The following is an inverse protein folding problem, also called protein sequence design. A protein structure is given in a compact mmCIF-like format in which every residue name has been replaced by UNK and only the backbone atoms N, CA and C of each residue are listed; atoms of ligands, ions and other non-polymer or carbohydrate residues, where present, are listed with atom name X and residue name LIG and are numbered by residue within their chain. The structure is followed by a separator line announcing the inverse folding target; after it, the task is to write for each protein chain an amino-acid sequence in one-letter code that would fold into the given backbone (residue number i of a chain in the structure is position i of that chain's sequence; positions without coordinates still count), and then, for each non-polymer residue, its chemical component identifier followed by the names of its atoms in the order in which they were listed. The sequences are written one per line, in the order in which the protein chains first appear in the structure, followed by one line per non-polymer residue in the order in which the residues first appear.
data_IF_891203375079
#
_entry.id   IF_891203375079
#
_cell.length_a   1.000
_cell.length_b   1.000
_cell.length_c   1.000
_cell.angle_alpha   90.00
_cell.angle_beta   90.00
_cell.angle_gamma   90.00
#
_symmetry.space_group_name_H-M   'P 1'
#
loop_
_entity.id
_entity.type
_entity.pdbx_description
1 polymer ?
#
# COMPACT_ATOMS: atom_id res chain seq x y z
N UNK A 1 -12.97 -5.26 7.51
CA UNK A 1 -11.95 -6.17 6.97
C UNK A 1 -10.57 -6.15 7.10
N UNK A 2 -9.88 -6.77 7.95
CA UNK A 2 -8.40 -7.02 7.67
C UNK A 2 -7.58 -7.60 6.82
N UNK A 3 -6.60 -7.11 6.05
CA UNK A 3 -5.10 -7.40 5.07
C UNK A 3 -4.06 -6.84 5.32
N UNK A 4 -3.20 -7.82 4.68
CA UNK A 4 -2.25 -6.95 4.48
C UNK A 4 -1.77 -6.70 3.50
N UNK A 5 -1.34 -5.47 2.92
CA UNK A 5 -1.23 -4.32 1.66
C UNK A 5 0.25 -4.82 1.92
N UNK A 6 0.81 -5.39 0.57
CA UNK A 6 2.44 -5.80 0.22
C UNK A 6 2.93 -4.70 -1.08
N UNK A 7 3.95 -4.16 -1.07
CA UNK A 7 4.50 -2.77 -2.25
C UNK A 7 5.91 -3.48 -2.32
N UNK A 8 6.14 -3.42 -3.96
CA UNK A 8 7.37 -3.51 -4.03
C UNK A 8 8.35 -1.95 -4.78
N UNK A 9 8.96 -1.23 -3.80
CA UNK A 9 9.55 0.36 -4.64
C UNK A 9 10.48 -0.05 -5.51
N UNK A 10 10.31 0.88 -6.32
CA UNK A 10 11.61 1.20 -7.27
C UNK A 10 11.96 2.15 -7.52
N UNK A 11 13.44 2.43 -7.57
CA UNK A 11 14.19 3.76 -8.10
C UNK A 11 13.95 4.27 -9.24
N UNK A 12 13.41 5.72 -9.39
CA UNK A 12 13.10 6.18 -10.73
C UNK A 12 14.26 6.25 -11.56
N UNK A 13 15.77 6.81 -10.91
CA UNK A 13 16.88 7.14 -10.94
C UNK A 13 17.77 5.60 -11.33
N UNK A 14 18.96 5.52 -12.45
CA UNK A 14 20.03 4.23 -12.31
C UNK A 14 21.11 4.88 -11.33
N UNK A 15 20.94 6.10 -10.38
CA UNK A 15 21.92 5.91 -9.57
C UNK A 15 21.77 5.05 -8.24
N UNK A 16 23.23 4.81 -8.29
CA UNK A 16 23.25 3.31 -6.64
C UNK A 16 22.01 3.36 -5.53
N UNK A 17 21.64 1.88 -5.05
CA UNK A 17 20.74 1.81 -4.10
C UNK A 17 21.82 2.06 -3.14
N UNK A 18 21.40 3.21 -2.29
CA UNK A 18 21.82 3.51 -1.32
C UNK A 18 20.49 3.88 -0.64
N UNK A 19 20.25 3.95 0.72
CA UNK A 19 19.92 4.49 1.97
C UNK A 19 19.72 5.62 1.77
N UNK A 20 18.36 6.48 0.76
CA UNK A 20 18.56 8.09 1.10
C UNK A 20 18.55 8.63 2.67
N UNK A 21 18.01 7.78 3.16
CA UNK A 21 17.43 8.29 4.70
C UNK A 21 16.41 9.27 4.81
N UNK A 22 15.32 9.36 3.61
CA UNK A 22 14.44 9.31 3.35
C UNK A 22 13.28 8.75 3.85
N UNK A 23 12.12 9.19 4.59
CA UNK A 23 10.98 8.11 4.32
C UNK A 23 9.82 8.10 3.35
N UNK A 24 9.31 7.55 2.97
CA UNK A 24 7.92 7.43 1.94
C UNK A 24 6.64 7.43 2.63
N UNK A 25 6.20 8.33 2.30
CA UNK A 25 4.41 8.01 2.06
C UNK A 25 3.75 7.22 1.42
N UNK A 26 2.67 6.30 1.97
CA UNK A 26 2.22 5.38 1.04
C UNK A 26 1.07 5.78 1.48
N UNK A 27 -0.44 6.16 0.74
CA UNK A 27 -1.67 6.35 0.58
C UNK A 27 -2.45 5.08 0.27
N UNK A 28 -3.15 4.43 0.97
CA UNK A 28 -4.06 3.43 0.93
C UNK A 28 -5.72 4.00 0.89
N UNK A 29 -6.19 4.02 -0.38
CA UNK A 29 -7.48 4.46 -0.42
C UNK A 29 -8.57 2.74 -0.98
N UNK A 30 -9.47 2.36 -0.63
CA UNK A 30 -10.13 1.35 -0.89
C UNK A 30 -11.76 2.21 -1.45
N UNK A 31 -11.97 1.45 -2.36
CA UNK A 31 -12.96 2.56 -3.02
C UNK A 31 -13.84 0.78 -3.47
N UNK A 32 -15.17 1.08 -3.10
CA UNK A 32 -16.53 -0.09 -3.59
C UNK A 32 -16.61 0.36 -4.78
N UNK A 33 -16.36 -0.99 -6.08
CA UNK A 33 -15.93 -0.74 -7.30
C UNK A 33 -17.56 -0.55 -7.87
N UNK A 34 -18.70 -0.96 -7.35
CA UNK A 34 -20.04 -1.26 -7.88
C UNK A 34 -20.39 0.60 -7.84
N UNK A 35 -20.23 1.25 -6.01
CA UNK A 35 -21.04 2.41 -6.76
C UNK A 35 -19.72 3.81 -6.57
N UNK A 36 -18.58 3.12 -6.37
CA UNK A 36 -17.41 4.32 -6.78
C UNK A 36 -17.17 4.99 -5.09
N UNK A 37 -17.91 4.46 -4.03
CA UNK A 37 -17.63 5.16 -2.62
C UNK A 37 -16.65 4.71 -2.02
N UNK A 38 -15.87 5.68 -1.14
CA UNK A 38 -14.81 5.67 -0.41
C UNK A 38 -15.01 4.78 0.93
N UNK A 39 -14.26 3.52 0.99
CA UNK A 39 -14.73 2.53 2.11
C UNK A 39 -13.38 3.06 3.41
N UNK A 40 -13.66 3.63 4.67
CA UNK A 40 -12.98 3.87 5.27
C UNK A 40 -12.06 2.94 5.85
N UNK A 41 -10.66 3.51 5.60
CA UNK A 41 -9.49 2.28 6.20
C UNK A 41 -8.87 2.61 7.24
N UNK A 42 -7.97 2.12 8.00
CA UNK A 42 -7.31 2.36 9.20
C UNK A 42 -5.65 1.34 9.42
N UNK A 43 -4.57 2.28 9.58
CA UNK A 43 -4.82 3.00 9.13
C UNK A 43 -4.37 3.78 7.19
N UNK A 44 -5.10 5.04 7.03
CA UNK A 44 -4.88 5.02 5.27
C UNK A 44 -3.68 5.68 4.52
N UNK A 45 -2.91 5.54 5.77
CA UNK A 45 -1.17 6.36 5.55
C UNK A 45 0.14 5.66 6.35
N UNK A 46 0.79 4.94 5.33
CA UNK A 46 2.13 4.09 6.07
C UNK A 46 3.07 5.34 5.63
N UNK A 47 4.21 5.45 6.68
CA UNK A 47 5.72 5.48 6.71
C UNK A 47 6.18 4.27 6.30
N UNK A 48 6.98 4.50 4.93
CA UNK A 48 8.18 3.39 4.37
C UNK A 48 9.82 4.03 5.30
N UNK A 49 10.31 2.92 5.91
CA UNK A 49 11.55 3.63 6.26
C UNK A 49 12.43 2.02 6.59
N UNK A 50 13.78 2.03 6.43
CA UNK A 50 14.24 3.12 5.14
C UNK A 50 13.84 2.61 3.84
N UNK A 51 13.95 3.05 2.73
CA UNK A 51 13.74 3.02 1.52
C UNK A 51 14.76 1.77 0.44
N UNK A 52 14.34 1.08 0.29
CA UNK A 52 14.99 0.59 -0.50
C UNK A 52 14.48 -0.21 -1.58
N UNK A 53 15.42 -0.34 -2.79
CA UNK A 53 15.15 -0.83 -3.92
C UNK A 53 14.76 -2.32 -4.31
N UNK A 54 13.90 -3.00 -4.53
CA UNK A 54 13.16 -4.26 -4.93
C UNK A 54 13.07 -4.69 -3.62
N UNK A 55 12.98 -4.46 -2.49
CA UNK A 55 12.65 -4.46 -1.59
C UNK A 55 10.85 -4.95 -1.39
N UNK A 56 10.20 -5.98 -0.91
CA UNK A 56 9.11 -5.96 -0.19
C UNK A 56 8.73 -5.33 0.67
N UNK A 57 7.82 -4.50 1.08
CA UNK A 57 7.12 -3.83 2.22
C UNK A 57 5.83 -4.81 2.60
N UNK A 58 5.58 -4.44 3.42
CA UNK A 58 4.54 -5.51 3.76
C UNK A 58 3.88 -4.27 5.37
N UNK A 59 2.55 -4.08 5.26
CA UNK A 59 2.21 -3.54 5.85
C UNK A 59 0.12 -3.91 6.53
N UNK A 60 -0.47 -3.66 7.45
CA UNK A 60 -1.57 -4.30 7.95
C UNK A 60 -2.65 -3.16 8.15
N UNK A 61 -3.34 -3.37 7.27
CA UNK A 61 -4.86 -2.21 7.08
C UNK A 61 -5.88 -2.83 7.25
N UNK A 62 -6.92 -2.23 8.17
CA UNK A 62 -8.23 -2.87 8.28
C UNK A 62 -9.06 -1.65 7.91
N UNK A 63 -10.04 -2.10 7.11
CA UNK A 63 -11.12 -1.63 6.38
C UNK A 63 -12.28 -1.22 7.47
N UNK A 64 -13.45 -0.80 7.62
CA UNK A 64 -14.51 -1.30 8.40
C UNK A 64 -15.21 -2.01 7.50
N UNK A 65 -16.43 -2.52 7.67
CA UNK A 65 -17.10 -3.45 7.55
C UNK A 65 -18.28 -3.24 6.77
N UNK A 66 -17.03 -3.94 4.88
CA UNK A 66 -17.79 -3.26 4.01
C UNK A 66 -18.87 -4.66 3.31
N UNK A 67 -19.74 -4.13 3.62
CA UNK A 67 -20.89 -5.28 2.54
C UNK A 67 -20.28 -5.33 0.36
N UNK A 68 -19.53 -4.88 0.40
CA UNK A 68 -18.98 -4.53 -1.26
C UNK A 68 -18.95 -5.86 -1.27
N UNK A 69 -19.14 -6.35 -2.73
CA UNK A 69 -18.70 -7.96 -3.04
C UNK A 69 -17.47 -7.82 -4.24
N UNK A 70 -16.75 -6.70 -4.27
CA UNK A 70 -15.89 -6.19 -5.09
C UNK A 70 -15.53 -5.20 -4.54
N UNK A 71 -14.02 -5.04 -4.95
CA UNK A 71 -13.06 -4.02 -3.56
C UNK A 71 -12.17 -3.62 -4.98
N UNK A 72 -11.84 -2.34 -4.95
CA UNK A 72 -10.58 -1.90 -5.65
C UNK A 72 -9.72 -0.94 -4.59
N UNK A 73 -8.31 -1.45 -4.56
CA UNK A 73 -7.49 -0.90 -3.90
C UNK A 73 -6.24 -0.13 -4.39
N UNK A 74 -6.23 1.00 -4.21
CA UNK A 74 -5.21 2.11 -4.72
C UNK A 74 -3.82 2.18 -3.94
N UNK A 75 -2.74 2.08 -4.53
CA UNK A 75 -1.67 2.53 -3.48
C UNK A 75 -1.13 3.73 -3.91
N UNK A 76 -0.83 4.90 -3.85
CA UNK A 76 -0.34 6.43 -3.74
C UNK A 76 0.90 6.35 -3.16
N UNK A 77 2.09 7.05 -3.93
CA UNK A 77 2.98 7.73 -3.50
C UNK A 77 3.36 9.04 -3.59
N UNK A 78 3.93 10.40 -3.24
CA UNK A 78 4.28 11.49 -3.78
C UNK A 78 5.42 11.80 -3.91
N UNK A 79 6.59 10.99 -4.39
CA UNK A 79 8.05 10.75 -4.39
C UNK A 79 7.99 10.92 -6.02
N UNK A 80 8.47 12.01 -6.33
CA UNK A 80 9.52 11.89 -7.56
C UNK A 80 10.33 10.60 -8.03
N UNK A 81 11.14 10.02 -6.99
CA UNK A 81 12.46 8.92 -6.87
C UNK A 81 12.16 7.71 -6.64
N UNK A 82 10.87 7.37 -6.05
CA UNK A 82 10.39 6.40 -5.87
C UNK A 82 8.93 6.11 -6.30
N UNK A 83 8.86 5.03 -7.32
CA UNK A 83 7.99 4.82 -7.28
C UNK A 83 7.27 2.72 -6.99
N UNK A 84 5.95 2.77 -6.87
CA UNK A 84 5.41 1.76 -6.72
C UNK A 84 5.47 0.48 -7.76
N UNK A 85 6.19 -0.23 -8.10
CA UNK A 85 6.82 -1.03 -9.36
C UNK A 85 5.60 -2.61 -9.26
N UNK A 86 5.53 -2.88 -8.02
CA UNK A 86 4.39 -4.45 -7.77
C UNK A 86 3.55 -3.83 -6.44
N UNK A 87 2.38 -4.19 -6.32
CA UNK A 87 1.53 -3.87 -5.35
C UNK A 87 0.20 -5.65 -5.13
N UNK A 88 0.30 -5.54 -3.99
CA UNK A 88 -0.74 -6.76 -3.58
C UNK A 88 -1.63 -6.69 -2.14
N UNK A 89 -2.19 -7.50 -2.35
CA UNK A 89 -3.06 -8.00 -0.59
C UNK A 89 -3.23 -9.19 -0.95
N UNK A 90 -3.07 -9.58 0.78
CA UNK A 90 -3.15 -10.59 1.47
C UNK A 90 -4.13 -10.92 2.69
N UNK A 91 -5.21 -11.28 2.28
CA UNK A 91 -6.19 -11.51 2.98
C UNK A 91 -6.17 -12.39 4.24
N UNK A 92 -5.98 -12.03 5.33
CA UNK A 92 -6.37 -12.66 6.49
C UNK A 92 -7.09 -13.57 6.66
N UNK A 93 -7.18 -14.69 6.61
CA UNK A 93 -8.22 -15.47 7.07
C UNK A 93 -8.31 -15.90 8.31
N UNK A 94 -9.83 -15.85 9.24
CA UNK A 94 -9.04 -16.27 10.95
C UNK A 94 -9.00 -17.81 10.99
N UNK A 95 -7.48 -17.80 11.57
CA UNK A 95 -7.75 -19.03 12.13
C UNK A 95 -8.52 -19.58 12.71
N UNK A 96 -9.55 -20.59 12.52
CA UNK A 96 -10.65 -20.82 13.52
C UNK A 96 -10.14 -21.90 14.38
#
# INVERSE_FOLDING_TARGET
MRFKACIVLIKCDNDEAGDDGSSLMVHVDIMDKQNGLSVPCSPGIHIIYPLLTEHLYIFQVEAEEVTCTELMFEFETMSNEWDIGECGIILEVPSS
#
